data_IF_457270948569
#
_entry.id   IF_457270948569
#
_cell.length_a   1.000
_cell.length_b   1.000
_cell.length_c   1.000
_cell.angle_alpha   90.00
_cell.angle_beta   90.00
_cell.angle_gamma   90.00
#
_symmetry.space_group_name_H-M   'P 1'
#
loop_
_entity.id
_entity.type
_entity.pdbx_description
1 polymer ?
#
# COMPACT_ATOMS: atom_id res chain seq x y z
N UNK A 1 -9.83 -29.91 23.97
CA UNK A 1 -10.33 -29.17 24.70
C UNK A 1 -10.89 -27.51 24.50
N UNK A 2 -12.40 -27.36 24.49
CA UNK A 2 -12.91 -26.17 24.74
C UNK A 2 -12.68 -25.44 26.03
N UNK A 3 -12.31 -23.83 26.52
CA UNK A 3 -12.15 -23.63 27.49
C UNK A 3 -13.79 -22.92 27.34
N UNK A 4 -14.82 -23.24 28.35
CA UNK A 4 -15.88 -22.27 28.27
C UNK A 4 -15.82 -20.97 29.21
N UNK A 5 -15.40 -19.81 28.88
CA UNK A 5 -15.42 -18.63 30.07
C UNK A 5 -14.74 -17.82 29.63
N UNK A 6 -13.83 -17.54 27.91
CA UNK A 6 -13.09 -16.31 27.57
C UNK A 6 -14.05 -15.61 27.07
N UNK A 7 -14.47 -14.71 28.23
CA UNK A 7 -15.39 -13.56 27.32
C UNK A 7 -14.42 -12.45 26.88
N UNK A 8 -13.93 -12.77 25.91
CA UNK A 8 -13.11 -11.84 24.93
C UNK A 8 -13.70 -10.56 24.98
N UNK A 9 -12.71 -9.47 25.27
CA UNK A 9 -12.96 -8.10 25.28
C UNK A 9 -12.77 -7.36 23.93
N UNK A 10 -13.77 -6.83 22.79
CA UNK A 10 -13.81 -6.76 21.79
C UNK A 10 -11.97 -5.98 21.51
N UNK A 11 -11.78 -6.28 20.13
CA UNK A 11 -10.40 -6.01 19.56
C UNK A 11 -9.57 -7.16 18.91
N UNK A 12 -8.29 -6.80 19.40
CA UNK A 12 -7.30 -7.74 18.65
C UNK A 12 -6.66 -8.81 19.93
N UNK A 13 -7.02 -9.90 19.43
CA UNK A 13 -6.18 -11.04 20.35
C UNK A 13 -4.28 -10.79 20.30
N UNK A 14 -3.96 -10.63 21.35
CA UNK A 14 -2.33 -10.30 21.79
C UNK A 14 -1.53 -11.32 21.79
N UNK A 15 -1.73 -12.10 20.56
CA UNK A 15 -1.28 -13.57 19.81
C UNK A 15 -0.85 -13.42 18.46
N UNK A 16 0.47 -13.80 18.24
CA UNK A 16 0.68 -13.44 17.06
C UNK A 16 0.34 -15.32 16.46
N UNK A 17 -0.01 -15.13 15.28
CA UNK A 17 -0.55 -16.39 14.40
C UNK A 17 0.39 -16.44 13.23
N UNK A 18 0.76 -18.04 12.78
CA UNK A 18 1.75 -18.14 11.92
C UNK A 18 0.83 -18.81 10.49
N UNK A 19 1.75 -19.34 9.62
CA UNK A 19 0.96 -19.67 8.45
C UNK A 19 -0.13 -21.53 9.30
N UNK A 20 0.98 -22.14 9.68
CA UNK A 20 -0.16 -23.23 10.43
C UNK A 20 -0.72 -23.19 11.69
N UNK A 21 -0.70 -21.86 11.85
CA UNK A 21 -1.62 -21.79 13.69
C UNK A 21 -3.03 -22.14 13.18
N UNK A 22 -3.74 -23.44 14.04
CA UNK A 22 -5.00 -23.05 13.94
C UNK A 22 -5.73 -22.36 14.15
N UNK A 23 -7.07 -22.28 13.76
CA UNK A 23 -8.36 -21.61 14.90
C UNK A 23 -9.32 -21.81 14.13
N UNK A 24 -10.86 -21.39 14.63
CA UNK A 24 -12.28 -22.07 14.28
C UNK A 24 -12.64 -20.76 14.05
N UNK A 25 -13.08 -20.77 12.36
CA UNK A 25 -14.44 -19.82 11.76
C UNK A 25 -15.42 -20.16 11.29
N UNK A 26 -16.47 -19.64 10.96
CA UNK A 26 -17.37 -19.59 9.84
C UNK A 26 -18.34 -18.72 9.64
N UNK A 27 -18.23 -17.88 8.80
CA UNK A 27 -19.33 -16.38 8.33
C UNK A 27 -20.29 -17.02 7.01
N UNK A 28 -21.37 -17.05 7.20
CA UNK A 28 -22.72 -17.62 6.34
C UNK A 28 -23.89 -16.83 6.49
N UNK A 29 -24.36 -16.88 5.89
CA UNK A 29 -26.26 -16.29 5.69
C UNK A 29 -26.96 -16.82 7.12
N UNK A 30 -26.77 -17.97 7.38
CA UNK A 30 -27.44 -18.70 8.46
C UNK A 30 -26.57 -18.07 9.74
N UNK A 31 -25.69 -17.32 10.08
CA UNK A 31 -25.40 -17.11 11.53
C UNK A 31 -26.48 -15.66 11.70
N UNK A 32 -26.38 -15.40 12.88
CA UNK A 32 -27.51 -14.44 13.49
C UNK A 32 -26.72 -13.34 13.70
N UNK A 33 -25.70 -12.86 13.62
CA UNK A 33 -24.48 -12.08 12.77
C UNK A 33 -23.94 -11.65 11.82
N UNK A 34 -24.60 -12.17 10.90
CA UNK A 34 -24.95 -11.84 9.57
C UNK A 34 -24.56 -10.97 8.77
N UNK A 35 -23.54 -9.90 8.14
CA UNK A 35 -24.05 -9.24 7.57
C UNK A 35 -23.59 -7.53 9.28
N UNK A 36 -23.28 -8.08 10.44
CA UNK A 36 -23.62 -6.99 11.80
C UNK A 36 -21.93 -6.14 11.31
N UNK A 37 -20.79 -7.08 10.82
CA UNK A 37 -19.88 -6.24 10.72
C UNK A 37 -19.57 -5.68 9.53
N UNK A 38 -20.45 -5.35 8.84
CA UNK A 38 -20.52 -4.40 7.42
C UNK A 38 -20.86 -3.41 7.33
N UNK A 39 -20.79 -2.77 8.33
CA UNK A 39 -20.75 -1.37 8.94
C UNK A 39 -19.93 -0.11 9.67
N UNK A 40 -19.78 0.67 9.71
CA UNK A 40 -19.13 1.57 10.40
C UNK A 40 -17.52 1.49 10.97
N UNK A 41 -16.74 1.09 9.39
CA UNK A 41 -15.44 0.25 8.93
C UNK A 41 -14.87 1.45 8.46
N UNK A 42 -13.35 1.41 8.67
CA UNK A 42 -11.85 2.69 8.18
C UNK A 42 -11.54 1.36 7.24
N UNK A 43 -11.63 1.59 6.20
CA UNK A 43 -11.42 0.51 4.86
C UNK A 43 -10.05 0.93 4.17
N UNK A 44 -9.00 1.08 4.30
CA UNK A 44 -7.99 1.69 3.22
C UNK A 44 -7.75 0.71 2.07
N UNK A 45 -8.18 1.28 1.17
CA UNK A 45 -8.44 0.52 -0.30
C UNK A 45 -6.65 0.25 -0.91
N UNK A 46 -6.30 -1.22 -1.14
CA UNK A 46 -5.01 -1.86 -2.00
C UNK A 46 -5.23 -1.24 -3.13
N UNK A 47 -4.27 -0.59 -3.68
CA UNK A 47 -4.48 -0.76 -5.06
C UNK A 47 -5.58 -1.77 -6.03
N UNK A 48 -5.01 -3.17 -6.07
CA UNK A 48 -5.49 -4.48 -6.24
C UNK A 48 -6.74 -4.50 -5.83
N UNK A 49 -7.63 -4.17 -4.67
CA UNK A 49 -8.77 -3.54 -4.60
C UNK A 49 -9.36 -2.98 -5.03
N UNK A 50 -8.90 -1.62 -5.86
CA UNK A 50 -9.52 -0.42 -6.54
C UNK A 50 -9.60 -1.21 -7.86
N UNK A 51 -8.78 -1.77 -8.85
CA UNK A 51 -8.83 -2.54 -9.60
C UNK A 51 -10.06 -2.95 -9.92
N UNK A 52 -10.14 -4.37 -8.53
CA UNK A 52 -11.49 -5.72 -8.61
C UNK A 52 -12.73 -4.98 -8.51
N UNK A 53 -12.90 -3.66 -7.21
CA UNK A 53 -14.50 -3.04 -7.45
C UNK A 53 -14.54 -2.35 -8.59
N UNK A 54 -13.64 -1.55 -9.03
CA UNK A 54 -13.98 -0.83 -9.97
C UNK A 54 -14.64 -1.74 -11.17
N UNK A 55 -13.90 -2.71 -11.53
CA UNK A 55 -13.96 -3.56 -12.56
C UNK A 55 -15.47 -4.26 -12.29
N UNK A 56 -15.86 -4.73 -11.15
CA UNK A 56 -16.92 -5.48 -10.76
C UNK A 56 -18.03 -4.61 -10.75
N UNK A 57 -17.97 -3.05 -10.99
CA UNK A 57 -18.80 -2.46 -10.92
C UNK A 57 -19.11 -1.67 -12.64
N UNK A 58 -18.16 -2.32 -13.57
CA UNK A 58 -18.63 -1.34 -14.53
C UNK A 58 -17.76 -0.41 -14.77
N UNK A 59 -17.12 0.71 -13.61
CA UNK A 59 -16.64 1.63 -13.94
C UNK A 59 -15.33 1.82 -13.89
N UNK A 60 -14.89 3.25 -14.47
CA UNK A 60 -13.82 3.36 -14.41
C UNK A 60 -13.05 3.73 -13.26
N UNK A 61 -11.67 4.13 -12.96
CA UNK A 61 -10.49 4.21 -11.58
C UNK A 61 -11.49 5.96 -11.44
N UNK A 62 -11.49 6.95 -12.53
CA UNK A 62 -12.28 8.37 -12.03
C UNK A 62 -13.59 8.35 -11.00
N UNK A 63 -14.28 6.86 -11.98
CA UNK A 63 -15.69 6.89 -11.39
C UNK A 63 -15.81 6.73 -10.20
N UNK A 64 -15.09 5.32 -10.09
CA UNK A 64 -14.81 4.75 -8.85
C UNK A 64 -14.67 5.19 -7.57
N UNK A 65 -13.91 6.00 -8.02
CA UNK A 65 -12.94 7.24 -6.97
C UNK A 65 -13.78 7.90 -6.27
N UNK A 66 -14.41 8.81 -7.22
CA UNK A 66 -15.32 9.67 -7.26
C UNK A 66 -16.83 9.33 -5.92
N UNK A 67 -17.18 8.28 -6.42
CA UNK A 67 -18.32 7.59 -6.32
C UNK A 67 -17.98 7.08 -4.65
N UNK A 68 -17.40 6.30 -4.58
CA UNK A 68 -16.90 5.31 -3.36
C UNK A 68 -15.95 5.37 -2.57
N UNK A 69 -15.06 6.32 -2.92
CA UNK A 69 -13.74 6.51 -1.92
C UNK A 69 -13.41 7.86 -1.94
N UNK A 70 -12.85 8.08 -0.64
CA UNK A 70 -12.07 9.39 0.05
C UNK A 70 -10.88 9.41 0.54
N UNK A 71 -10.05 10.42 -0.17
CA UNK A 71 -8.35 10.35 0.05
C UNK A 71 -8.55 10.42 1.29
N UNK A 72 -7.12 10.05 2.26
CA UNK A 72 -7.02 10.41 3.04
C UNK A 72 -5.01 10.38 3.57
N UNK A 73 -4.50 11.01 4.31
CA UNK A 73 -3.27 11.25 4.46
C UNK A 73 -3.30 10.20 5.93
N UNK A 74 -2.07 8.90 5.54
CA UNK A 74 -1.70 8.07 6.96
C UNK A 74 -0.38 9.15 7.69
N UNK A 75 -1.05 9.05 9.11
CA UNK A 75 -0.55 9.74 10.11
C UNK A 75 0.98 9.76 9.87
N UNK A 76 1.42 8.59 10.25
CA UNK A 76 2.93 7.88 10.08
C UNK A 76 3.92 7.88 9.01
N UNK A 77 3.05 7.38 7.80
CA UNK A 77 3.74 7.47 6.37
C UNK A 77 3.81 9.32 5.93
N UNK A 78 3.08 9.76 6.05
CA UNK A 78 2.46 10.97 5.18
C UNK A 78 2.13 10.25 3.91
N UNK A 79 1.88 8.86 3.38
CA UNK A 79 1.72 8.84 2.05
C UNK A 79 -0.36 9.37 1.98
N UNK A 80 -0.23 9.64 1.02
CA UNK A 80 -1.55 9.41 0.31
C UNK A 80 -2.81 8.32 0.48
N UNK A 81 -3.56 7.69 0.37
CA UNK A 81 -4.17 6.50 0.04
C UNK A 81 -6.02 6.96 0.08
N UNK A 82 -6.43 5.99 -0.74
CA UNK A 82 -8.06 5.83 -0.24
C UNK A 82 -8.42 5.43 0.44
N UNK A 83 -9.74 5.58 1.17
CA UNK A 83 -10.62 4.53 1.93
C UNK A 83 -12.12 4.35 1.83
N UNK A 84 -13.06 3.54 1.44
CA UNK A 84 -14.25 3.27 1.28
C UNK A 84 -15.02 4.41 1.78
N UNK A 85 -16.17 5.34 1.52
CA UNK A 85 -17.01 5.68 1.64
C UNK A 85 -18.00 5.28 2.17
N UNK A 86 -18.24 4.70 3.30
CA UNK A 86 -19.56 4.51 4.46
C UNK A 86 -20.83 5.79 4.11
N UNK A 87 -22.17 4.69 4.05
CA UNK A 87 -22.80 5.47 3.32
C UNK A 87 -23.31 6.52 5.25
N UNK A 88 -24.25 7.38 4.43
CA UNK A 88 -24.18 8.79 5.51
C UNK A 88 -25.62 8.00 6.40
N UNK A 89 -25.66 6.82 6.71
CA UNK A 89 -26.71 6.23 8.33
C UNK A 89 -26.53 6.13 9.39
N UNK A 90 -27.01 6.56 9.89
CA UNK A 90 -26.92 6.04 11.34
C UNK A 90 -25.98 4.66 11.78
N UNK A 91 -26.01 3.58 11.10
CA UNK A 91 -24.88 2.34 10.77
C UNK A 91 -23.65 2.72 10.01
N UNK A 92 -23.60 3.68 9.52
CA UNK A 92 -22.45 4.02 8.17
C UNK A 92 -22.15 2.64 7.37
N UNK A 93 -23.29 2.23 6.94
CA UNK A 93 -22.94 1.08 6.12
C UNK A 93 -22.67 0.75 5.11
N UNK A 94 -21.67 -0.44 4.92
CA UNK A 94 -21.14 -0.32 3.77
C UNK A 94 -22.03 -0.07 2.28
N UNK A 95 -21.58 0.25 1.40
CA UNK A 95 -22.64 0.84 0.11
C UNK A 95 -22.85 -0.30 -0.65
N UNK A 96 -22.18 -1.31 -0.55
CA UNK A 96 -22.75 -2.85 -1.07
C UNK A 96 -23.31 -3.65 -0.50
N UNK A 97 -23.57 -3.42 0.79
CA UNK A 97 -24.17 -3.94 2.07
C UNK A 97 -25.70 -3.80 1.20
N UNK A 98 -26.37 -5.52 1.16
CA UNK A 98 -27.96 -5.41 1.35
C UNK A 98 -28.37 -6.46 2.36
N UNK A 99 -29.89 -6.19 2.29
CA UNK A 99 -30.35 -7.35 3.55
C UNK A 99 -29.93 -8.94 2.80
N UNK A 100 -29.19 -8.81 1.96
CA UNK A 100 -29.17 -10.43 1.12
C UNK A 100 -27.83 -10.53 1.57
N UNK A 101 -26.68 -9.93 1.74
CA UNK A 101 -25.56 -10.27 1.95
C UNK A 101 -24.66 -8.79 1.12
N UNK A 102 -23.12 -8.99 1.33
CA UNK A 102 -22.46 -7.88 -0.13
C UNK A 102 -23.18 -7.81 -1.38
N UNK A 103 -23.11 -7.16 -2.05
CA UNK A 103 -22.75 -7.27 -3.40
C UNK A 103 -22.38 -7.61 -4.71
N UNK A 104 -20.86 -7.24 -3.99
CA UNK A 104 -19.39 -7.78 -4.34
C UNK A 104 -18.68 -8.50 -3.58
N UNK A 105 -19.22 -9.81 -2.83
CA UNK A 105 -18.63 -10.63 -1.97
C UNK A 105 -17.62 -11.00 -2.58
N UNK A 106 -17.33 -11.64 -4.01
CA UNK A 106 -16.35 -12.52 -4.64
C UNK A 106 -15.08 -11.24 -5.29
N UNK A 107 -15.18 -9.80 -4.76
CA UNK A 107 -14.33 -8.85 -5.10
C UNK A 107 -14.33 -8.05 -3.98
N UNK A 108 -14.38 -8.37 -2.65
CA UNK A 108 -14.37 -7.55 -1.78
C UNK A 108 -13.15 -7.72 -1.52
N UNK A 109 -12.82 -6.30 -0.83
CA UNK A 109 -11.47 -5.46 -0.27
C UNK A 109 -10.53 -6.37 0.78
N UNK A 110 -9.22 -6.61 0.54
CA UNK A 110 -8.99 -7.15 0.89
C UNK A 110 -8.51 -7.46 2.65
N UNK A 111 -8.59 -6.30 3.36
CA UNK A 111 -9.21 -5.89 4.65
C UNK A 111 -10.78 -7.39 5.28
N UNK A 112 -11.19 -7.39 3.88
CA UNK A 112 -12.64 -7.80 4.39
C UNK A 112 -12.69 -9.59 4.02
N UNK A 113 -11.58 -10.16 3.33
CA UNK A 113 -11.14 -10.96 3.01
C UNK A 113 -10.42 -11.31 4.06
N UNK A 114 -9.42 -10.58 4.77
CA UNK A 114 -8.48 -11.16 6.09
C UNK A 114 -9.09 -11.75 6.91
N UNK A 115 -10.73 -11.18 7.67
CA UNK A 115 -11.19 -11.12 8.49
C UNK A 115 -11.94 -12.37 8.79
N UNK A 116 -11.93 -13.06 9.91
CA UNK A 116 -11.09 -12.38 11.36
C UNK A 116 -9.67 -12.22 11.57
N UNK A 117 -8.94 -12.82 10.59
CA UNK A 117 -7.52 -12.39 10.45
C UNK A 117 -7.13 -10.74 10.11
N UNK A 118 -6.01 -10.40 10.92
CA UNK A 118 -5.20 -9.28 10.57
C UNK A 118 -4.04 -9.57 10.10
N UNK A 119 -3.43 -9.07 9.25
CA UNK A 119 -1.84 -8.63 8.69
C UNK A 119 -1.30 -7.64 9.79
N UNK A 120 -0.53 -7.68 9.91
CA UNK A 120 0.31 -6.44 11.33
C UNK A 120 0.93 -5.34 10.44
N UNK A 121 1.35 -5.85 8.98
CA UNK A 121 1.31 -4.40 7.69
C UNK A 121 -0.19 -3.86 7.91
N UNK A 122 -1.27 -4.19 7.94
CA UNK A 122 -2.39 -3.07 7.51
C UNK A 122 -2.42 -2.14 8.49
N UNK A 123 -1.64 -2.15 9.89
CA UNK A 123 -2.02 -1.72 11.21
C UNK A 123 -0.85 -0.32 11.23
N UNK A 124 -1.10 0.73 11.18
CA UNK A 124 -0.30 1.50 11.46
C UNK A 124 0.80 1.58 12.81
N UNK A 125 0.19 1.32 13.63
CA UNK A 125 0.92 1.14 14.61
C UNK A 125 2.14 0.14 15.01
N UNK A 126 1.76 -1.22 14.44
CA UNK A 126 2.58 -2.47 14.86
C UNK A 126 3.36 -2.81 13.79
N UNK A 127 3.80 -2.25 12.76
CA UNK A 127 4.59 -2.74 11.66
C UNK A 127 6.21 -2.64 12.39
N UNK A 128 6.45 -4.19 12.96
CA UNK A 128 7.69 -4.32 13.31
C UNK A 128 8.69 -4.37 12.04
N UNK A 129 10.24 -4.02 12.16
CA UNK A 129 11.43 -4.07 11.26
C UNK A 129 11.99 -5.77 10.98
N UNK A 130 11.65 -6.54 11.40
CA UNK A 130 11.73 -7.63 11.72
C UNK A 130 11.15 -8.72 10.61
N UNK A 131 10.04 -8.08 9.27
CA UNK A 131 10.13 -8.59 8.22
C UNK A 131 9.54 -9.73 8.38
N UNK A 132 8.63 -10.63 9.86
CA UNK A 132 8.27 -11.63 9.52
C UNK A 132 6.89 -11.41 9.55
N UNK A 133 5.99 -11.50 8.37
CA UNK A 133 4.35 -11.98 8.20
C UNK A 133 3.83 -12.53 9.11
N UNK A 134 3.57 -11.56 10.77
CA UNK A 134 2.57 -12.29 11.12
C UNK A 134 1.09 -11.78 11.23
N UNK A 135 0.32 -12.46 11.77
CA UNK A 135 -1.25 -12.33 11.61
C UNK A 135 -1.69 -12.13 12.78
N UNK A 136 -2.82 -11.25 13.34
CA UNK A 136 -3.51 -11.55 14.63
C UNK A 136 -4.53 -11.42 14.42
N UNK A 137 -5.72 -11.94 15.37
CA UNK A 137 -6.64 -12.17 15.07
C UNK A 137 -7.77 -11.08 15.93
N UNK A 138 -8.53 -10.43 15.06
CA UNK A 138 -9.98 -9.62 15.61
C UNK A 138 -10.56 -10.64 16.16
N UNK A 139 -11.58 -10.44 17.41
CA UNK A 139 -12.39 -10.89 18.04
C UNK A 139 -13.46 -9.26 18.48
N UNK A 140 -14.58 -10.18 17.91
CA UNK A 140 -15.54 -8.85 17.95
C UNK A 140 -17.03 -9.49 18.85
N UNK A 141 -17.63 -8.80 19.87
CA UNK A 141 -18.12 -9.80 20.94
C UNK A 141 -19.72 -10.01 19.52
N UNK A 142 -19.88 -9.30 18.76
CA UNK A 142 -21.10 -9.46 17.68
C UNK A 142 -20.90 -10.60 16.81
N UNK A 143 -19.43 -11.05 16.75
CA UNK A 143 -19.00 -12.14 15.58
C UNK A 143 -19.31 -13.64 16.47
N UNK A 144 -20.28 -14.12 15.79
CA UNK A 144 -20.65 -15.25 16.39
C UNK A 144 -20.00 -16.61 15.26
N UNK A 145 -18.93 -16.02 14.22
CA UNK A 145 -18.47 -16.76 13.35
C UNK A 145 -17.25 -17.57 14.54
N UNK A 146 -16.64 -17.42 15.37
CA UNK A 146 -15.50 -17.65 16.12
C UNK A 146 -16.20 -19.00 16.86
N UNK A 147 -17.13 -19.22 16.99
CA UNK A 147 -18.00 -20.45 17.85
C UNK A 147 -18.49 -21.30 16.93
N UNK A 148 -17.63 -21.36 15.48
CA UNK A 148 -18.08 -22.58 14.49
C UNK A 148 -16.83 -23.38 14.72
N UNK A 149 -17.17 -25.17 14.50
CA UNK A 149 -16.75 -26.20 14.45
C UNK A 149 -15.68 -26.15 13.44
N UNK A 150 -15.87 -25.64 12.59
CA UNK A 150 -15.17 -25.61 11.22
C UNK A 150 -13.51 -24.85 11.18
N UNK A 151 -12.59 -26.08 11.51
CA UNK A 151 -11.46 -25.64 11.67
C UNK A 151 -10.38 -24.73 10.07
N UNK A 152 -9.77 -24.44 10.58
CA UNK A 152 -8.53 -23.67 9.84
C UNK A 152 -7.14 -23.32 9.92
N UNK A 153 -6.42 -23.90 9.18
CA UNK A 153 -5.06 -22.89 9.33
C UNK A 153 -5.01 -21.88 8.79
N UNK A 154 -4.12 -20.41 9.43
CA UNK A 154 -3.95 -19.74 8.48
C UNK A 154 -3.55 -19.54 6.90
N UNK A 155 -2.46 -20.32 6.96
CA UNK A 155 -2.72 -20.62 5.05
C UNK A 155 -3.98 -21.00 4.21
N UNK A 156 -4.47 -22.43 4.78
CA UNK A 156 -6.02 -22.50 4.27
C UNK A 156 -6.86 -21.46 4.22
N UNK A 157 -6.98 -20.96 5.19
CA UNK A 157 -8.01 -19.70 5.43
C UNK A 157 -7.57 -18.54 4.27
N UNK A 158 -6.30 -18.06 4.09
CA UNK A 158 -5.83 -17.59 3.09
C UNK A 158 -6.55 -17.89 1.30
N UNK A 159 -5.81 -19.20 0.97
CA UNK A 159 -6.38 -19.36 0.12
C UNK A 159 -7.93 -19.95 -0.13
N UNK A 160 -8.64 -19.78 0.98
CA UNK A 160 -9.90 -20.14 0.33
C UNK A 160 -10.76 -18.64 0.20
N UNK A 161 -9.63 -17.74 0.91
CA UNK A 161 -10.14 -16.68 0.93
C UNK A 161 -10.00 -15.77 -0.38
N UNK A 162 -9.23 -16.52 -1.23
CA UNK A 162 -8.14 -15.92 -2.34
C UNK A 162 -7.19 -14.25 -2.31
N UNK A 163 -6.51 -14.19 -0.83
CA UNK A 163 -5.74 -13.54 -0.33
C UNK A 163 -4.03 -13.14 -1.15
N UNK A 164 -3.86 -14.54 -1.14
CA UNK A 164 -2.77 -14.95 -1.60
C UNK A 164 -2.64 -14.00 -2.80
N UNK A 165 -3.76 -13.95 -4.05
CA UNK A 165 -3.64 -13.19 -5.42
C UNK A 165 -3.21 -11.31 -4.84
N UNK A 166 -4.49 -11.16 -4.22
CA UNK A 166 -4.08 -10.28 -3.92
C UNK A 166 -3.03 -9.43 -2.57
N UNK A 167 -2.78 -9.87 -2.18
CA UNK A 167 -0.85 -9.91 -1.56
C UNK A 167 -0.18 -10.03 -2.25
N UNK A 168 0.10 -10.84 -3.50
CA UNK A 168 1.47 -11.03 -4.97
C UNK A 168 0.99 -9.82 -5.23
N UNK A 169 -0.32 -9.54 -5.97
CA UNK A 169 -0.25 -7.79 -6.90
C UNK A 169 0.24 -6.98 -5.98
N UNK A 170 -0.07 -6.85 -4.52
CA UNK A 170 -0.07 -5.76 -3.95
C UNK A 170 1.87 -5.93 -2.98
N UNK A 171 2.30 -6.89 -3.23
CA UNK A 171 3.49 -6.93 -3.03
C UNK A 171 4.64 -5.55 -2.82
N UNK A 172 4.59 -5.49 -4.52
CA UNK A 172 5.28 -4.05 -4.81
C UNK A 172 5.09 -2.60 -3.94
N UNK A 173 3.60 -2.73 -3.78
CA UNK A 173 3.44 -1.68 -2.79
C UNK A 173 3.35 -2.10 -1.57
N UNK A 174 3.28 -2.94 -0.99
CA UNK A 174 3.39 -3.08 0.82
C UNK A 174 4.99 -2.79 0.75
N UNK A 175 5.59 -3.18 -0.10
CA UNK A 175 6.97 -3.08 0.21
C UNK A 175 7.37 -1.60 0.09
N UNK A 176 6.89 -0.51 -0.52
CA UNK A 176 7.03 0.83 -0.62
C UNK A 176 6.49 1.15 0.67
N UNK A 177 5.61 0.63 1.07
CA UNK A 177 4.53 1.04 2.43
C UNK A 177 5.84 0.95 3.32
N UNK A 178 6.13 -0.16 3.25
CA UNK A 178 7.31 -0.31 4.54
C UNK A 178 8.53 0.39 4.80
N UNK A 179 9.08 0.30 3.57
CA UNK A 179 10.52 0.58 3.10
C UNK A 179 10.17 2.95 3.84
N UNK A 180 8.93 3.06 3.38
CA UNK A 180 8.25 4.74 3.88
C UNK A 180 8.66 4.61 5.26
N UNK A 181 7.80 3.81 5.95
CA UNK A 181 7.92 3.82 7.54
C UNK A 181 9.38 3.20 7.82
N UNK A 182 9.68 2.37 7.49
CA UNK A 182 11.64 1.70 7.93
C UNK A 182 12.47 3.41 7.71
N UNK A 183 12.73 4.21 6.75
CA UNK A 183 13.73 5.06 6.32
C UNK A 183 13.16 5.57 6.65
N UNK A 184 12.52 6.62 6.74
CA UNK A 184 11.18 8.36 7.14
C UNK A 184 10.37 8.48 7.55
N UNK A 185 10.21 8.06 8.99
CA UNK A 185 9.86 9.40 10.01
C UNK A 185 10.25 10.70 9.76
N UNK A 186 11.53 10.93 9.11
CA UNK A 186 12.28 11.81 9.10
C UNK A 186 12.39 12.63 7.84
N UNK A 187 11.64 11.98 6.61
CA UNK A 187 12.34 12.54 5.46
C UNK A 187 10.56 13.17 4.78
N UNK A 188 10.22 13.66 4.22
CA UNK A 188 9.19 14.00 3.45
C UNK A 188 9.21 13.91 2.17
N UNK A 189 8.06 13.01 1.58
CA UNK A 189 8.00 13.32 -0.02
C UNK A 189 7.79 14.31 -0.38
N UNK A 190 8.30 14.89 -1.48
CA UNK A 190 7.99 15.43 -2.51
C UNK A 190 6.61 15.66 -2.86
N UNK A 191 5.75 16.98 -3.28
CA UNK A 191 4.23 17.03 -3.35
C UNK A 191 4.25 16.24 -5.01
N UNK A 192 5.23 16.48 -5.80
CA UNK A 192 5.00 15.62 -7.39
C UNK A 192 5.55 14.09 -7.21
N UNK A 193 6.08 13.73 -5.90
CA UNK A 193 6.51 12.30 -5.11
C UNK A 193 5.04 11.26 -4.43
N UNK A 194 4.40 12.68 -3.68
CA UNK A 194 3.14 11.98 -3.46
C UNK A 194 2.07 11.75 -4.08
N UNK A 195 2.07 12.89 -5.37
CA UNK A 195 1.04 12.83 -6.31
C UNK A 195 1.41 11.14 -7.44
N UNK A 196 2.29 11.27 -7.77
CA UNK A 196 3.25 9.87 -8.14
C UNK A 196 2.86 8.59 -7.57
N UNK A 197 2.60 8.71 -6.45
CA UNK A 197 2.24 7.53 -5.13
C UNK A 197 1.19 6.92 -5.67
N UNK A 198 0.34 8.46 -5.38
CA UNK A 198 -1.40 8.59 -5.35
C UNK A 198 -2.23 7.54 -6.75
N UNK A 199 -1.32 8.43 -7.66
CA UNK A 199 -1.91 8.10 -8.71
C UNK A 199 -1.62 6.39 -9.24
N UNK A 200 -0.33 5.53 -8.74
CA UNK A 200 0.28 4.59 -9.28
C UNK A 200 -1.18 3.45 -8.10
N UNK A 201 -0.88 4.02 -6.82
CA UNK A 201 -1.83 2.93 -6.03
C UNK A 201 -3.42 3.41 -5.88
N UNK A 202 -3.52 4.00 -6.82
CA UNK A 202 -5.33 4.76 -6.67
C UNK A 202 -5.70 4.60 -7.83
N UNK A 203 -5.28 4.98 -8.97
CA UNK A 203 -5.86 5.15 -10.54
C UNK A 203 -5.30 4.15 -11.61
N UNK A 204 -5.08 2.91 -12.04
CA UNK A 204 -4.10 2.43 -13.04
C UNK A 204 -5.06 2.76 -13.99
N UNK A 205 -5.82 3.58 -14.34
CA UNK A 205 -6.51 3.98 -15.61
C UNK A 205 -5.23 5.47 -15.84
N UNK A 206 -5.28 6.08 -14.98
CA UNK A 206 -4.00 7.45 -15.02
C UNK A 206 -2.52 6.73 -15.16
N UNK A 207 -2.10 5.59 -14.68
CA UNK A 207 -0.79 4.96 -14.83
C UNK A 207 -1.26 4.59 -16.03
N UNK A 208 -2.13 4.05 -16.50
CA UNK A 208 -1.92 3.64 -18.54
C UNK A 208 -1.99 4.67 -19.55
N UNK A 209 -2.61 5.71 -18.95
CA UNK A 209 -2.62 6.91 -19.85
C UNK A 209 -1.34 7.32 -19.81
N UNK A 210 -0.32 8.25 -18.70
CA UNK A 210 0.93 8.24 -18.28
C UNK A 210 1.84 7.38 -19.04
N UNK A 211 1.93 6.14 -19.28
CA UNK A 211 2.78 5.41 -20.19
C UNK A 211 2.58 5.76 -21.74
N UNK A 212 1.00 5.08 -21.72
CA UNK A 212 1.27 4.86 -23.21
C UNK A 212 0.53 6.27 -24.08
N UNK A 213 0.32 7.17 -23.70
CA UNK A 213 -0.13 8.37 -24.40
C UNK A 213 0.81 9.59 -23.65
N UNK A 214 1.67 9.56 -22.91
CA UNK A 214 2.50 10.29 -22.41
C UNK A 214 3.91 10.15 -22.84
N UNK A 215 4.79 11.24 -22.53
CA UNK A 215 6.40 10.92 -22.56
C UNK A 215 7.49 10.02 -21.50
N UNK A 216 6.41 9.31 -21.53
CA UNK A 216 7.18 8.09 -20.42
C UNK A 216 7.95 6.76 -21.49
N UNK A 217 8.07 6.40 -22.71
CA UNK A 217 8.33 5.93 -23.81
C UNK A 217 9.21 6.51 -23.81
N UNK A 218 9.62 7.80 -24.60
CA UNK A 218 10.52 8.89 -24.43
C UNK A 218 11.56 8.70 -23.30
N UNK A 219 11.23 8.56 -21.93
CA UNK A 219 12.21 8.53 -21.00
C UNK A 219 12.81 7.00 -20.27
N UNK A 220 11.83 5.94 -20.87
CA UNK A 220 12.39 4.84 -19.99
C UNK A 220 12.65 3.78 -21.34
N UNK A 221 13.45 2.54 -20.94
CA UNK A 221 13.85 1.57 -22.17
C UNK A 221 12.93 0.49 -21.32
N UNK A 222 12.26 0.10 -21.87
CA UNK A 222 11.30 -0.93 -21.85
C UNK A 222 10.84 -2.18 -22.67
N UNK A 223 10.73 -3.22 -21.96
CA UNK A 223 11.13 -4.31 -23.14
C UNK A 223 9.85 -4.73 -23.66
N UNK A 224 9.72 -4.76 -25.07
CA UNK A 224 8.24 -4.76 -25.97
C UNK A 224 7.21 -6.26 -24.86
N UNK A 225 7.75 -7.20 -24.67
CA UNK A 225 6.90 -8.21 -23.97
C UNK A 225 6.28 -7.55 -22.90
N UNK A 226 7.01 -6.79 -22.38
CA UNK A 226 6.38 -6.14 -20.51
C UNK A 226 5.42 -4.78 -21.49
N UNK A 227 5.49 -4.44 -22.67
CA UNK A 227 4.23 -2.99 -22.67
C UNK A 227 3.38 -4.12 -23.39
N UNK A 228 3.62 -5.32 -24.22
CA UNK A 228 1.95 -6.02 -24.78
C UNK A 228 1.29 -6.26 -23.70
N UNK A 229 2.25 -6.67 -22.35
CA UNK A 229 0.91 -6.83 -21.27
C UNK A 229 0.78 -6.07 -20.69
N UNK A 230 1.58 -4.90 -19.91
CA UNK A 230 0.74 -4.17 -19.14
C UNK A 230 -0.46 -3.63 -19.80
N UNK A 231 -0.09 -3.38 -21.18
CA UNK A 231 -0.87 -2.94 -21.74
C UNK A 231 -3.23 -3.50 -21.57
N UNK A 232 -2.79 -4.72 -21.66
CA UNK A 232 -3.96 -5.36 -21.42
C UNK A 232 -4.49 -5.97 -20.26
N UNK A 233 -3.41 -6.29 -19.19
CA UNK A 233 -3.69 -6.84 -18.13
C UNK A 233 -3.02 -5.92 -17.38
N UNK A 234 -4.51 -5.08 -16.51
CA UNK A 234 -4.05 -4.05 -15.22
C UNK A 234 -3.42 -4.99 -13.90
N UNK A 235 -3.13 -6.21 -13.35
CA UNK A 235 -2.43 -6.38 -12.73
C UNK A 235 -1.27 -6.52 -13.03
N UNK A 236 -0.19 -6.74 -14.04
CA UNK A 236 0.71 -6.65 -14.54
C UNK A 236 1.00 -5.14 -14.62
N UNK A 237 0.19 -4.19 -15.02
CA UNK A 237 0.34 -2.84 -14.90
C UNK A 237 0.80 -2.49 -13.33
N UNK A 238 -0.47 -2.39 -12.56
CA UNK A 238 0.09 -2.68 -11.68
C UNK A 238 1.59 -2.57 -10.49
N UNK A 239 2.10 -3.82 -10.98
CA UNK A 239 3.24 -4.45 -10.75
C UNK A 239 4.27 -3.92 -11.38
N UNK A 240 4.11 -3.25 -12.78
CA UNK A 240 4.80 -2.32 -13.20
C UNK A 240 5.11 -0.84 -12.77
N UNK A 241 3.91 -0.28 -12.19
CA UNK A 241 3.79 0.85 -11.34
C UNK A 241 4.59 1.14 -10.01
N UNK A 242 4.38 -0.04 -9.29
CA UNK A 242 5.45 -0.35 -8.46
C UNK A 242 6.33 -0.17 -8.16
N UNK A 243 7.23 -0.80 -9.22
CA UNK A 243 8.79 -1.09 -10.00
C UNK A 243 8.93 0.37 -10.41
N UNK A 244 8.04 1.02 -11.15
CA UNK A 244 8.70 2.44 -11.40
C UNK A 244 8.72 3.19 -9.92
N UNK A 245 7.81 3.39 -9.30
CA UNK A 245 7.84 4.07 -8.53
C UNK A 245 9.20 4.09 -7.30
N UNK A 246 9.24 2.36 -6.79
CA UNK A 246 10.45 2.32 -6.14
C UNK A 246 11.76 2.50 -7.09
N UNK A 247 12.04 2.66 -8.46
CA UNK A 247 12.72 3.35 -9.09
C UNK A 247 12.97 5.32 -8.77
N UNK A 248 12.08 5.76 -9.23
CA UNK A 248 11.50 6.83 -9.08
C UNK A 248 12.18 7.35 -7.80
N UNK A 249 11.17 6.90 -6.77
CA UNK A 249 11.51 7.46 -5.59
C UNK A 249 12.86 6.74 -4.51
N UNK A 250 12.98 5.72 -4.36
CA UNK A 250 14.12 5.32 -4.36
C UNK A 250 15.88 4.62 -4.75
N UNK A 251 15.31 5.00 -5.97
CA UNK A 251 16.32 4.40 -6.79
C UNK A 251 17.28 3.07 -7.00
N UNK A 252 15.82 2.35 -7.18
CA UNK A 252 16.16 0.58 -6.85
C UNK A 252 16.40 0.56 -8.91
N UNK A 253 16.92 -0.31 -9.10
CA UNK A 253 17.28 -0.60 -10.46
C UNK A 253 16.15 -1.78 -10.60
N UNK A 254 15.08 -1.72 -11.02
CA UNK A 254 13.86 -2.18 -11.23
C UNK A 254 13.57 -1.50 -12.90
N UNK A 255 13.30 -0.23 -13.43
CA UNK A 255 13.14 0.46 -14.34
C UNK A 255 13.59 1.29 -14.83
N UNK A 256 14.57 1.16 -16.16
CA UNK A 256 15.26 1.45 -16.42
C UNK A 256 15.40 2.40 -17.67
N UNK A 257 16.12 4.06 -16.96
CA UNK A 257 15.57 4.74 -18.00
C UNK A 257 16.76 4.88 -18.91
N UNK A 258 16.34 5.46 -20.24
CA UNK A 258 17.45 5.21 -21.25
C UNK A 258 18.47 6.50 -21.30
N UNK A 259 19.83 6.11 -22.02
CA UNK A 259 21.07 6.41 -21.24
C UNK A 259 20.85 7.90 -21.78
N UNK A 260 20.59 8.50 -22.67
CA UNK A 260 20.79 10.25 -22.54
C UNK A 260 19.69 10.94 -21.78
N UNK A 261 18.97 10.03 -21.19
CA UNK A 261 17.78 10.31 -20.36
C UNK A 261 18.88 10.70 -18.62
N UNK A 262 19.63 9.68 -18.69
CA UNK A 262 20.32 9.64 -17.41
C UNK A 262 21.58 10.30 -16.96
N UNK A 263 21.83 11.04 -18.87
CA UNK A 263 22.76 11.67 -18.94
C UNK A 263 22.60 12.87 -18.71
N UNK A 264 21.53 13.52 -19.27
CA UNK A 264 20.80 14.70 -18.83
C UNK A 264 20.61 15.08 -17.36
N UNK A 265 19.78 14.30 -16.60
CA UNK A 265 19.86 14.23 -15.19
C UNK A 265 21.00 14.27 -14.53
N UNK A 266 22.05 13.75 -14.41
CA UNK A 266 23.69 13.28 -14.40
C UNK A 266 23.95 15.11 -14.53
N UNK A 267 23.90 15.94 -15.63
CA UNK A 267 24.29 16.58 -15.72
C UNK A 267 23.45 17.70 -14.93
N UNK A 268 22.39 17.79 -15.17
CA UNK A 268 21.54 18.88 -14.39
C UNK A 268 21.67 19.05 -12.63
N UNK A 269 22.09 18.00 -12.40
CA UNK A 269 22.18 17.65 -10.93
C UNK A 269 24.04 18.07 -10.39
N UNK A 270 25.00 17.74 -11.47
CA UNK A 270 25.45 19.11 -11.56
C UNK A 270 25.88 19.98 -11.66
N UNK A 271 24.94 20.45 -11.97
CA UNK A 271 25.11 22.00 -12.70
C UNK A 271 23.80 22.86 -10.97
N UNK A 272 23.06 21.83 -10.54
CA UNK A 272 22.49 22.00 -8.94
C UNK A 272 23.60 21.97 -7.95
N UNK A 273 24.18 21.37 -8.10
CA UNK A 273 25.19 21.50 -6.98
C UNK A 273 26.07 22.26 -7.33
N UNK A 274 27.05 22.68 -8.33
CA UNK A 274 27.92 23.36 -8.41
C UNK A 274 27.29 25.15 -8.25
N UNK A 275 26.01 24.99 -8.30
CA UNK A 275 25.40 26.45 -8.16
C UNK A 275 24.89 26.53 -6.72
N UNK A 276 24.80 25.62 -5.70
CA UNK A 276 24.28 25.21 -5.14
C UNK A 276 25.71 25.53 -3.85
N UNK A 277 26.81 24.97 -4.02
CA UNK A 277 27.95 25.21 -3.62
C UNK A 277 28.83 26.98 -4.14
N UNK A 278 28.45 27.62 -4.98
CA UNK A 278 28.61 28.90 -5.24
C UNK A 278 27.44 29.71 -4.35
N UNK A 279 26.46 29.35 -4.24
CA UNK A 279 25.43 30.22 -3.34
C UNK A 279 25.53 30.26 -2.13
N UNK A 280 26.69 29.54 -1.57
CA UNK A 280 26.72 29.28 0.02
C UNK A 280 28.46 30.02 0.44
N UNK A 281 28.20 31.15 1.12
CA UNK A 281 29.51 32.06 1.25
C UNK A 281 30.29 31.62 2.20
N UNK A 282 29.74 30.94 2.97
CA UNK A 282 30.48 30.61 4.87
C UNK A 282 31.85 29.27 4.32
N UNK A 283 31.99 28.51 3.21
CA UNK A 283 33.02 27.63 2.66
C UNK A 283 33.81 28.29 2.08
N UNK A 284 34.11 29.30 1.43
CA UNK A 284 35.40 29.81 0.99
C UNK A 284 36.46 30.63 1.73
N UNK A 285 35.95 30.76 3.69
CA UNK A 285 36.96 31.09 4.39
C UNK A 285 37.24 30.24 4.94
N UNK A 286 37.24 28.56 4.61
CA UNK A 286 37.71 27.78 5.68
C UNK A 286 39.38 27.29 4.95
N UNK A 287 39.34 27.46 3.73
CA UNK A 287 40.53 27.12 2.83
C UNK A 287 41.78 28.47 2.57
N UNK A 288 41.12 29.44 3.09
CA UNK A 288 42.07 30.38 3.24
C UNK A 288 43.18 30.48 4.09
N UNK A 289 42.37 29.98 5.53
CA UNK A 289 42.89 30.38 6.75
C UNK A 289 43.99 29.53 7.36
N UNK A 290 43.81 27.64 6.62
CA UNK A 290 44.86 26.13 6.22
C UNK A 290 46.12 27.15 5.66
N UNK A 291 46.43 27.57 5.08
CA UNK A 291 47.56 27.82 4.20
C UNK A 291 48.00 28.97 4.53
N UNK A 292 47.96 29.58 5.62
CA UNK A 292 48.58 30.72 6.61
C UNK A 292 49.07 30.29 7.88
N UNK A 293 49.14 29.01 8.73
CA UNK A 293 49.73 28.87 9.60
C UNK A 293 50.43 28.00 9.82
N UNK A 294 51.55 27.41 8.62
CA UNK A 294 52.22 27.05 8.84
C UNK A 294 53.49 27.08 7.95
N UNK A 295 53.68 28.47 7.88
CA UNK A 295 54.95 29.11 7.50
C UNK A 295 55.43 29.92 8.85
N UNK A 296 55.02 29.89 10.34
CA UNK A 296 55.83 30.79 11.57
C UNK A 296 56.03 29.63 12.48
N UNK A 297 56.52 28.48 12.20
CA UNK A 297 56.78 27.68 13.47
C UNK A 297 58.37 26.75 12.73
N UNK A 298 59.31 28.07 12.34
CA UNK A 298 60.96 27.17 12.05
C UNK A 298 61.63 28.50 12.11
N UNK A 299 62.09 29.35 13.54
CA UNK A 299 63.59 29.62 13.39
C UNK A 299 63.79 29.63 15.56
#
# INVERSE_FOLDING_TARGET
MKNPGETYQDGIEPRKYKPDTKFNFACHKGKECYTHCCGDLNLILTPYDIVRMKNRLGLTCDQFLAIYTKPEMLSRTQLPVVTLKMLDDDKKNCPFLTPQGCTIYEDRPVTCRYYPLGMALFREQEIQPTGEDFYFMVRESHCLGHQADKEWTVSEWRKDQGIELYDEINKGWMEFMLRKKSFAFQVELSEQSRSMFFMVSSNVDKLKRLIFEGTFLDKFDIEKEVLERIETDEAALLKFGFDWLQSALFGADKVKMKDHVLKAYKEKAEKEAKKAMEASPKLKAQSSKAKGKTKKTKT
#
